data_IF_364893611994
#
_entry.id   IF_364893611994
#
_cell.length_a   1.000
_cell.length_b   1.000
_cell.length_c   1.000
_cell.angle_alpha   90.00
_cell.angle_beta   90.00
_cell.angle_gamma   90.00
#
_symmetry.space_group_name_H-M   'P 1'
#
loop_
_entity.id
_entity.type
_entity.pdbx_description
1 polymer ?
#
# COMPACT_ATOMS: atom_id res chain seq x y z
N UNK A 1 -4.99 -6.82 -13.25
CA UNK A 1 -5.09 -5.73 -13.64
C UNK A 1 -3.97 -4.84 -13.53
N UNK A 2 -3.73 -4.43 -14.26
CA UNK A 2 -2.82 -2.81 -13.70
C UNK A 2 -3.10 -2.08 -12.23
N UNK A 3 -1.85 -1.74 -11.64
CA UNK A 3 -2.48 -0.58 -10.83
C UNK A 3 -1.90 0.71 -11.45
N UNK A 4 -2.62 1.53 -11.83
CA UNK A 4 -2.42 3.07 -12.83
C UNK A 4 -2.47 4.17 -11.53
N UNK A 5 -1.56 5.20 -11.90
CA UNK A 5 -1.55 6.51 -11.19
C UNK A 5 -0.68 7.39 -11.84
N UNK A 6 -0.23 8.59 -10.98
CA UNK A 6 0.30 9.51 -11.71
C UNK A 6 1.59 8.75 -10.74
N UNK A 7 2.96 8.51 -11.64
CA UNK A 7 4.45 8.42 -11.02
C UNK A 7 5.32 9.44 -10.91
N UNK A 8 5.08 9.68 -9.74
CA UNK A 8 5.93 10.92 -8.53
C UNK A 8 6.66 10.83 -8.05
N UNK A 9 8.24 11.55 -7.56
CA UNK A 9 8.96 11.40 -7.03
C UNK A 9 8.94 11.49 -5.30
N UNK A 10 9.42 11.37 -4.46
CA UNK A 10 9.55 10.86 -2.88
C UNK A 10 9.31 12.75 -2.45
N UNK A 11 9.37 13.75 -3.13
CA UNK A 11 9.75 14.81 -2.51
C UNK A 11 8.35 15.52 -3.34
N UNK A 12 7.72 15.52 -4.23
CA UNK A 12 6.13 15.57 -4.75
C UNK A 12 5.02 14.48 -3.47
N UNK A 13 5.55 13.38 -3.64
CA UNK A 13 4.87 12.88 -2.66
C UNK A 13 4.29 13.33 -0.90
N UNK A 14 5.54 13.69 -0.36
CA UNK A 14 5.86 14.52 0.57
C UNK A 14 4.82 15.99 0.89
N UNK A 15 4.94 16.39 -0.37
CA UNK A 15 3.82 17.78 -0.78
C UNK A 15 2.70 17.50 -0.69
N UNK A 16 2.44 16.63 -1.71
CA UNK A 16 0.53 15.93 -2.05
C UNK A 16 0.00 15.37 -0.70
N UNK A 17 0.77 14.95 0.08
CA UNK A 17 0.32 13.87 1.39
C UNK A 17 -0.35 15.14 2.26
N UNK A 18 0.76 16.14 2.52
CA UNK A 18 -0.09 17.57 3.00
C UNK A 18 -1.10 18.36 3.18
N UNK A 19 -0.89 18.34 1.58
CA UNK A 19 -2.20 19.20 0.62
C UNK A 19 -3.02 18.24 0.78
N UNK A 20 -3.44 17.14 0.37
CA UNK A 20 -4.66 16.50 0.67
C UNK A 20 -5.24 16.47 2.02
N UNK A 21 -4.32 16.12 3.61
CA UNK A 21 -4.37 16.50 4.27
C UNK A 21 -5.45 17.54 4.72
N UNK A 22 -4.88 18.86 3.94
CA UNK A 22 -5.20 20.18 4.35
C UNK A 22 -6.41 20.25 3.61
N UNK A 23 -7.06 19.66 2.00
CA UNK A 23 -7.76 19.55 1.52
C UNK A 23 -8.86 18.21 2.01
N UNK A 24 -8.34 17.60 3.42
CA UNK A 24 -9.62 17.21 4.11
C UNK A 24 -9.64 15.83 4.11
N UNK A 25 -8.77 15.38 2.50
CA UNK A 25 -9.25 13.77 2.49
C UNK A 25 -9.40 12.87 2.92
N UNK A 26 -9.80 11.93 3.38
CA UNK A 26 -9.78 10.91 3.70
C UNK A 26 -9.15 9.05 4.13
N UNK A 27 -9.13 8.93 2.43
CA UNK A 27 -8.09 7.90 1.53
C UNK A 27 -7.23 8.57 0.68
N UNK A 28 -5.89 8.18 0.69
CA UNK A 28 -5.00 8.26 -0.21
C UNK A 28 -4.62 6.73 -1.26
N UNK A 29 -3.86 7.27 -1.97
CA UNK A 29 -3.64 5.96 -2.67
C UNK A 29 -2.36 5.80 -3.90
N UNK A 30 -1.86 5.79 -2.81
CA UNK A 30 0.20 5.98 -3.12
C UNK A 30 0.46 4.58 -2.79
N UNK A 31 1.13 3.92 -4.13
CA UNK A 31 2.02 2.97 -3.96
C UNK A 31 3.44 3.13 -4.94
N UNK A 32 4.37 2.35 -3.46
CA UNK A 32 6.02 2.43 -4.08
C UNK A 32 6.20 1.81 -5.13
N UNK A 33 6.26 2.44 -6.27
CA UNK A 33 6.87 1.67 -7.75
C UNK A 33 8.85 0.88 -7.52
N UNK A 34 9.07 1.76 -7.08
CA UNK A 34 10.84 1.97 -7.20
C UNK A 34 11.14 2.90 -5.72
N UNK A 35 12.06 2.67 -5.27
CA UNK A 35 13.00 3.38 -4.31
C UNK A 35 12.80 5.34 -3.73
N UNK A 36 12.56 5.82 -5.09
CA UNK A 36 12.29 6.82 -5.66
C UNK A 36 11.14 7.55 -6.24
N UNK A 37 10.27 6.78 -6.49
CA UNK A 37 9.26 6.48 -7.47
C UNK A 37 8.18 5.84 -6.84
N UNK A 38 6.66 6.81 -6.73
CA UNK A 38 5.31 6.30 -6.20
C UNK A 38 4.74 6.38 -6.89
N UNK A 39 3.72 5.52 -7.19
CA UNK A 39 1.88 5.65 -8.21
C UNK A 39 1.38 6.05 -6.50
N UNK A 40 0.96 7.55 -7.60
CA UNK A 40 -0.30 8.40 -7.00
C UNK A 40 -1.69 8.02 -7.62
N UNK A 41 -2.50 6.95 -6.88
CA UNK A 41 -3.94 6.87 -7.95
C UNK A 41 -5.01 8.15 -7.02
N UNK A 42 -4.67 8.77 -6.29
CA UNK A 42 -5.72 9.50 -5.85
C UNK A 42 -6.46 10.42 -6.22
N UNK A 43 -6.20 11.03 -7.14
CA UNK A 43 -6.79 12.03 -8.05
C UNK A 43 -7.13 11.59 -9.65
N UNK A 44 -5.90 10.87 -10.11
CA UNK A 44 -5.78 10.03 -11.31
C UNK A 44 -5.70 8.50 -10.95
N UNK A 45 -6.63 7.74 -11.45
CA UNK A 45 -6.16 6.22 -11.36
C UNK A 45 -6.94 5.27 -12.05
N UNK A 46 -7.12 3.96 -11.81
CA UNK A 46 -7.95 3.17 -12.50
C UNK A 46 -8.88 2.39 -11.20
N UNK A 47 -9.97 1.12 -11.35
CA UNK A 47 -10.74 0.26 -10.38
C UNK A 47 -9.70 -0.30 -9.28
N UNK A 48 -8.42 -0.72 -10.27
CA UNK A 48 -7.29 -1.27 -9.16
C UNK A 48 -7.17 -0.18 -7.61
N UNK A 49 -7.32 0.99 -7.44
CA UNK A 49 -7.15 1.66 -6.57
C UNK A 49 -8.56 0.91 -5.24
N UNK A 50 -9.60 0.78 -5.80
CA UNK A 50 -10.72 0.40 -4.95
C UNK A 50 -10.12 -1.16 -4.16
N UNK A 51 -9.21 -1.74 -4.54
CA UNK A 51 -8.74 -3.36 -4.04
C UNK A 51 -8.34 -3.30 -2.95
N UNK A 52 -8.68 -4.26 -1.47
CA UNK A 52 -8.81 -3.39 -0.10
C UNK A 52 -7.39 -4.41 0.31
N UNK A 53 -6.98 -4.24 1.65
CA UNK A 53 -6.34 -5.36 2.37
C UNK A 53 -7.10 -6.43 2.65
N UNK A 54 -6.33 -7.50 2.43
CA UNK A 54 -6.76 -8.57 3.54
C UNK A 54 -5.57 -9.50 4.00
N UNK A 55 -5.76 -9.66 5.25
CA UNK A 55 -5.21 -10.62 6.25
C UNK A 55 -4.29 -11.99 5.29
N UNK A 56 -5.59 -12.43 4.52
CA UNK A 56 -5.59 -14.06 3.76
C UNK A 56 -6.01 -13.40 1.92
N UNK A 57 -4.77 -12.46 1.59
CA UNK A 57 -5.41 -12.18 0.51
C UNK A 57 -5.66 -13.45 -0.68
N UNK A 58 -6.35 -12.84 -1.88
CA UNK A 58 -6.49 -13.82 -2.71
C UNK A 58 -5.86 -13.46 -4.25
N UNK A 59 -4.89 -12.15 -3.98
CA UNK A 59 -4.71 -11.30 -5.31
C UNK A 59 -2.99 -10.46 -4.63
N UNK A 60 -2.00 -10.45 -5.32
CA UNK A 60 -0.69 -10.61 -4.70
C UNK A 60 -0.37 -9.49 -6.30
N UNK A 61 0.51 -8.21 -5.69
CA UNK A 61 1.38 -7.54 -6.26
C UNK A 61 2.32 -7.88 -7.22
N UNK A 62 2.52 -7.62 -8.46
CA UNK A 62 3.93 -7.96 -9.27
C UNK A 62 4.55 -6.81 -10.08
N UNK A 63 6.18 -6.61 -9.71
CA UNK A 63 6.62 -5.20 -10.51
C UNK A 63 6.96 -5.70 -11.80
N UNK A 64 6.34 -5.24 -13.22
CA UNK A 64 6.83 -5.73 -14.40
C UNK A 64 7.18 -4.35 -15.02
N UNK A 65 8.52 -5.16 -15.58
CA UNK A 65 9.04 -3.56 -16.82
C UNK A 65 8.26 -4.21 -18.44
N UNK A 66 7.64 -2.77 -19.07
CA UNK A 66 6.83 -3.07 -20.17
C UNK A 66 7.54 -2.19 -20.93
N UNK A 67 8.46 -2.34 -22.04
CA UNK A 67 9.46 -1.65 -22.40
C UNK A 67 10.53 -0.54 -21.44
N UNK A 68 10.26 0.22 -21.19
CA UNK A 68 11.59 1.24 -20.34
C UNK A 68 10.68 1.37 -19.39
N UNK A 69 9.54 1.06 -19.02
CA UNK A 69 8.82 1.46 -17.82
C UNK A 69 8.68 0.29 -16.92
N UNK A 70 8.71 0.70 -15.67
CA UNK A 70 8.19 -0.23 -14.64
C UNK A 70 7.18 0.10 -14.22
N UNK A 71 5.81 -1.00 -13.89
CA UNK A 71 4.21 -0.96 -13.62
C UNK A 71 4.28 -2.19 -12.63
N UNK A 72 3.33 -1.70 -12.16
CA UNK A 72 2.60 -3.30 -11.36
C UNK A 72 1.55 -3.43 -11.86
N UNK A 73 1.69 -4.97 -11.94
CA UNK A 73 0.19 -5.63 -11.97
C UNK A 73 -0.46 -6.20 -10.78
N UNK A 74 -1.58 -6.59 -10.95
CA UNK A 74 -2.40 -7.63 -9.65
C UNK A 74 -2.76 -8.62 -10.33
N UNK A 75 -2.06 -9.94 -9.27
CA UNK A 75 -2.73 -11.09 -10.16
C UNK A 75 -3.02 -11.84 -8.95
N UNK A 76 -4.25 -12.86 -9.07
CA UNK A 76 -5.00 -13.69 -8.57
C UNK A 76 -4.01 -14.80 -7.93
N UNK A 77 -3.38 -15.29 -6.60
CA UNK A 77 -2.72 -15.88 -6.08
C UNK A 77 -3.18 -17.98 -6.32
N UNK A 78 -4.88 -17.98 -6.34
CA UNK A 78 -5.59 -18.74 -7.01
C UNK A 78 -7.03 -18.64 -7.48
N UNK A 79 -7.67 -19.42 -7.97
CA UNK A 79 -9.18 -19.27 -8.48
C UNK A 79 -10.23 -18.73 -7.99
N UNK A 80 -10.65 -17.44 -8.14
CA UNK A 80 -11.80 -16.66 -7.53
C UNK A 80 -13.15 -17.16 -8.10
N UNK A 81 -14.07 -17.19 -7.16
CA UNK A 81 -15.45 -16.70 -7.76
C UNK A 81 -16.00 -15.79 -7.91
N UNK A 82 -17.00 -15.78 -8.46
CA UNK A 82 -17.75 -14.20 -9.07
C UNK A 82 -18.17 -13.98 -7.60
N UNK A 83 -18.31 -13.16 -7.40
CA UNK A 83 -18.90 -12.30 -6.61
C UNK A 83 -17.89 -12.21 -5.36
N UNK A 84 -16.77 -12.62 -5.25
CA UNK A 84 -15.45 -13.25 -4.15
C UNK A 84 -14.97 -11.26 -4.86
N UNK A 85 -14.56 -10.62 -3.07
CA UNK A 85 -13.93 -9.36 -3.40
C UNK A 85 -12.55 -9.83 -3.69
N UNK A 86 -11.89 -9.24 -4.54
CA UNK A 86 -9.93 -9.23 -4.84
C UNK A 86 -9.42 -8.31 -3.80
N UNK A 87 -8.59 -9.16 -2.89
CA UNK A 87 -8.03 -8.06 -2.06
C UNK A 87 -6.56 -8.43 -2.11
N UNK A 88 -5.77 -7.54 -1.48
CA UNK A 88 -4.06 -7.93 -1.41
C UNK A 88 -3.79 -7.52 -0.12
N UNK A 89 -2.52 -8.07 0.26
CA UNK A 89 -1.60 -7.73 1.26
C UNK A 89 -1.12 -6.13 0.62
N UNK A 90 -1.02 -5.31 1.72
CA UNK A 90 -0.75 -4.16 1.90
C UNK A 90 0.70 -3.84 2.42
N UNK A 91 1.45 -4.86 2.72
CA UNK A 91 2.25 -5.06 3.85
C UNK A 91 2.83 -3.44 4.15
N UNK A 92 1.87 -2.78 4.49
CA UNK A 92 2.14 -1.68 5.45
C UNK A 92 3.61 -1.27 6.64
N UNK A 93 4.56 -1.16 6.39
CA UNK A 93 5.24 -0.92 7.15
C UNK A 93 4.92 0.78 8.29
N UNK A 94 5.15 0.97 9.32
CA UNK A 94 4.76 2.17 9.96
C UNK A 94 6.01 3.12 9.56
N UNK A 95 6.16 4.45 9.27
CA UNK A 95 6.34 5.74 9.65
C UNK A 95 7.11 5.63 11.32
N UNK A 96 7.57 4.92 12.00
CA UNK A 96 7.73 5.04 13.21
C UNK A 96 9.46 4.58 13.36
N UNK A 97 10.23 5.43 13.28
CA UNK A 97 11.60 5.65 13.84
C UNK A 97 12.25 5.35 12.18
N UNK A 98 13.17 6.59 11.40
CA UNK A 98 14.37 6.54 10.52
C UNK A 98 14.90 5.16 10.41
N UNK A 99 14.61 4.86 8.99
CA UNK A 99 15.83 4.56 8.37
C UNK A 99 14.72 3.67 6.73
N UNK A 100 14.80 4.34 5.69
CA UNK A 100 14.79 3.68 4.48
C UNK A 100 13.35 2.62 4.30
N UNK A 101 12.23 3.25 3.23
CA UNK A 101 11.31 2.76 3.24
C UNK A 101 10.95 2.20 1.80
N UNK A 102 10.83 0.34 1.85
CA UNK A 102 10.88 -0.01 0.50
C UNK A 102 9.39 -0.75 0.84
N UNK A 103 8.50 -0.33 0.16
CA UNK A 103 7.15 -0.59 -0.06
C UNK A 103 6.20 -0.61 0.81
N UNK A 104 5.82 1.17 0.60
CA UNK A 104 4.52 1.14 1.22
C UNK A 104 2.97 1.96 0.33
N UNK A 105 2.48 1.19 0.44
CA UNK A 105 0.74 1.39 0.47
C UNK A 105 0.61 2.31 1.41
N UNK A 106 0.31 3.84 0.82
CA UNK A 106 -0.25 4.48 2.00
C UNK A 106 -1.34 5.37 1.40
N UNK A 107 -2.20 4.00 1.84
CA UNK A 107 -3.78 4.20 1.78
C UNK A 107 -4.55 5.08 2.57
N UNK A 108 -4.13 5.59 4.17
CA UNK A 108 -5.32 5.82 4.92
C UNK A 108 -4.65 6.46 6.24
N UNK A 109 -4.68 7.50 6.51
CA UNK A 109 -4.53 8.54 7.64
C UNK A 109 -6.49 9.28 7.75
N UNK A 110 -6.49 8.69 8.89
CA UNK A 110 -7.73 8.96 9.58
C UNK A 110 -7.54 10.19 10.63
N UNK A 111 -8.15 11.29 10.45
CA UNK A 111 -8.64 12.56 11.44
C UNK A 111 -6.64 12.78 11.93
N UNK A 112 -5.69 13.49 11.56
CA UNK A 112 -4.75 14.09 12.17
C UNK A 112 -4.36 13.20 13.14
N UNK A 113 -4.11 12.17 13.04
CA UNK A 113 -3.11 11.02 13.62
C UNK A 113 -2.25 10.01 12.84
N UNK A 114 -1.15 9.78 13.39
CA UNK A 114 -0.90 8.60 12.27
C UNK A 114 -0.75 6.95 13.71
N UNK A 115 -2.33 6.88 13.32
CA UNK A 115 -2.90 5.33 13.76
C UNK A 115 -3.43 4.62 13.17
N UNK A 116 -1.99 3.62 13.34
CA UNK A 116 -2.85 2.38 12.09
C UNK A 116 -4.24 1.75 12.03
N UNK A 117 -4.86 2.09 11.35
CA UNK A 117 -5.93 1.60 11.16
C UNK A 117 -6.33 0.57 11.14
N UNK A 118 -7.81 -0.29 11.90
CA UNK A 118 -8.38 -1.46 11.87
C UNK A 118 -8.54 -2.09 10.38
N UNK A 119 -8.22 -3.42 10.82
CA UNK A 119 -8.23 -4.59 9.73
C UNK A 119 -9.72 -5.35 9.69
N UNK A 120 -10.64 -4.71 8.72
CA UNK A 120 -12.10 -5.46 8.89
C UNK A 120 -12.14 -6.33 7.95
N UNK A 121 -11.04 -7.31 7.47
CA UNK A 121 -10.84 -8.17 6.14
C UNK A 121 -12.04 -9.81 6.45
N UNK A 122 -12.20 -9.61 7.96
CA UNK A 122 -13.36 -11.17 8.41
C UNK A 122 -12.49 -12.06 8.31
N UNK A 123 -11.14 -12.50 7.69
CA UNK A 123 -10.25 -13.50 8.15
C UNK A 123 -9.81 -13.95 9.38
N UNK A 124 -9.80 -15.40 9.63
CA UNK A 124 -9.60 -15.79 11.08
C UNK A 124 -8.27 -15.34 11.13
N UNK A 125 -7.12 -15.07 10.89
CA UNK A 125 -5.97 -14.93 10.39
C UNK A 125 -5.67 -13.66 10.63
N UNK A 126 -6.37 -12.26 10.65
CA UNK A 126 -6.74 -11.20 10.75
C UNK A 126 -5.91 -10.95 12.02
N UNK A 127 -4.99 -9.37 11.41
CA UNK A 127 -3.99 -8.95 12.73
C UNK A 127 -4.53 -7.97 13.60
N UNK A 128 -5.93 -7.73 13.01
CA UNK A 128 -6.86 -6.80 13.69
C UNK A 128 -6.42 -4.86 13.30
N UNK A 129 -5.05 -4.85 12.76
CA UNK A 129 -4.92 -3.74 11.94
C UNK A 129 -3.90 -3.67 10.59
N UNK A 130 -4.50 -3.14 9.94
CA UNK A 130 -3.47 -2.77 8.64
C UNK A 130 -2.01 -2.55 8.51
N UNK A 131 -1.18 -3.28 8.83
CA UNK A 131 0.20 -3.12 8.88
C UNK A 131 0.62 -3.29 9.86
N UNK A 132 0.12 -4.21 10.69
CA UNK A 132 0.49 -4.93 11.80
C UNK A 132 1.19 -6.39 12.02
N UNK A 133 2.00 -6.37 13.15
CA UNK A 133 2.74 -7.68 13.41
C UNK A 133 1.54 -8.63 14.41
N UNK A 134 1.90 -9.67 13.74
CA UNK A 134 1.22 -10.49 14.83
C UNK A 134 1.62 -10.70 16.53
N UNK A 135 1.50 -9.94 17.12
CA UNK A 135 2.57 -10.26 18.80
C UNK A 135 3.48 -8.83 19.00
N UNK A 136 2.88 -8.01 18.37
CA UNK A 136 4.00 -6.59 18.87
C UNK A 136 5.98 -6.62 18.76
N UNK A 137 6.31 -7.60 17.95
CA UNK A 137 7.67 -7.91 18.15
C UNK A 137 8.07 -6.80 17.07
N UNK A 138 9.09 -6.63 17.55
CA UNK A 138 10.30 -5.53 17.05
C UNK A 138 10.89 -6.30 15.71
N UNK A 139 10.87 -5.20 14.69
CA UNK A 139 11.56 -5.51 13.95
C UNK A 139 12.66 -5.95 13.38
N UNK A 140 13.65 -7.01 13.78
CA UNK A 140 15.15 -7.04 13.66
C UNK A 140 15.49 -6.48 12.21
N UNK A 141 16.32 -5.55 11.97
CA UNK A 141 16.71 -5.18 10.71
C UNK A 141 18.09 -5.96 10.63
N UNK A 142 17.83 -6.64 9.77
CA UNK A 142 19.14 -7.51 8.58
C UNK A 142 19.61 -6.52 8.13
N UNK A 143 21.15 -6.62 8.42
CA UNK A 143 22.39 -4.96 8.09
C UNK A 143 23.47 -6.16 7.20
N UNK A 144 22.70 -6.77 6.32
CA UNK A 144 23.39 -7.69 5.26
C UNK A 144 23.48 -7.27 4.25
N UNK A 145 23.57 -5.91 3.66
CA UNK A 145 23.55 -5.19 2.34
C UNK A 145 23.88 -3.63 2.24
N UNK A 146 24.83 -3.22 2.47
CA UNK A 146 25.53 -2.19 1.60
C UNK A 146 26.46 -2.41 0.61
#
# INVERSE_FOLDING_TARGET
>A
MEYIGEVIPNVEFVKRTKDYEAEGLEHFYFMTLKSDEIIDATKKGCLARFMNHSCNPNCVTQKWVVGKKMRIGIFTTRPVEAGEELTFDYKFERFGNGKNPHLLIYLLCYRHRATAQNCYCGEVNCKGIIGGLKNGGKVEVDESEE
#
